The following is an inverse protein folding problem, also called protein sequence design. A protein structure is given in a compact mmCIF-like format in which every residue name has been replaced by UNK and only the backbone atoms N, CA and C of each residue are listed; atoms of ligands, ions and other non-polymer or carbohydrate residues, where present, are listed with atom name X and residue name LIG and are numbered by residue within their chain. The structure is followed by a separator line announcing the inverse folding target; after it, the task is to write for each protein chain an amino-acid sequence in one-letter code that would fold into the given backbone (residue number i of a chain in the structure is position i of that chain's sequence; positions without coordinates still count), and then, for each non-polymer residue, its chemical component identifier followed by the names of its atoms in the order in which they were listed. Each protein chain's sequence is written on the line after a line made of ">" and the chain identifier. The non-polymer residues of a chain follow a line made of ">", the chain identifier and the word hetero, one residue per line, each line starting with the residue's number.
data_IF_638959598175
#
_entry.id   IF_638959598175
#
_cell.length_a   1.000
_cell.length_b   1.000
_cell.length_c   1.000
_cell.angle_alpha   90.00
_cell.angle_beta   90.00
_cell.angle_gamma   90.00
#
_symmetry.space_group_name_H-M   'P 1'
#
loop_
_entity.id
_entity.type
_entity.pdbx_description
1 polymer ?
#
# COMPACT_ATOMS: atom_id res chain seq x y z
N UNK A 1 -34.43 -0.33 -7.75
CA UNK A 1 -34.32 0.10 -6.13
C UNK A 1 -33.26 0.64 -5.95
N UNK A 2 -33.07 1.77 -5.50
CA UNK A 2 -32.07 3.03 -5.48
C UNK A 2 -32.22 3.51 -3.93
N UNK A 3 -30.84 3.98 -3.81
CA UNK A 3 -30.76 4.93 -2.12
C UNK A 3 -31.23 5.94 -2.83
N UNK A 4 -32.01 6.60 -2.26
CA UNK A 4 -32.52 8.04 -2.69
C UNK A 4 -32.43 9.20 -1.85
N UNK A 5 -31.54 8.91 -0.78
CA UNK A 5 -30.75 9.87 0.48
C UNK A 5 -29.51 9.76 1.06
N UNK A 6 -28.65 10.73 0.95
CA UNK A 6 -27.25 10.50 1.61
C UNK A 6 -27.43 11.07 2.92
N UNK A 7 -27.44 11.08 4.17
CA UNK A 7 -27.17 12.38 4.89
C UNK A 7 -25.58 11.88 5.66
N UNK A 8 -24.69 12.87 5.59
CA UNK A 8 -23.51 12.76 6.20
C UNK A 8 -23.58 12.90 7.68
N UNK A 9 -22.78 11.91 8.20
CA UNK A 9 -23.03 11.89 10.18
C UNK A 9 -22.03 12.73 10.38
N UNK A 10 -22.48 13.43 11.40
CA UNK A 10 -21.51 14.66 11.95
C UNK A 10 -20.74 13.76 13.26
N UNK A 11 -19.27 14.06 13.56
CA UNK A 11 -18.91 13.18 14.92
C UNK A 11 -19.23 13.23 16.11
N UNK A 12 -20.62 13.96 16.31
CA UNK A 12 -21.21 14.29 17.83
C UNK A 12 -21.85 12.81 18.37
N UNK A 13 -22.16 11.92 17.01
CA UNK A 13 -22.88 10.56 17.40
C UNK A 13 -21.60 8.96 18.11
N UNK A 14 -20.40 9.78 17.94
CA UNK A 14 -19.66 8.68 18.67
C UNK A 14 -19.78 8.79 19.98
N UNK A 15 -20.08 7.29 20.93
CA UNK A 15 -19.97 7.59 22.13
C UNK A 15 -18.42 7.36 22.37
N UNK A 16 -18.28 8.85 22.54
CA UNK A 16 -16.79 8.80 23.82
C UNK A 16 -16.87 7.88 25.16
N UNK A 17 -15.73 6.54 24.66
CA UNK A 17 -15.84 6.46 26.12
C UNK A 17 -14.79 6.86 26.55
N UNK A 18 -14.74 7.79 27.88
CA UNK A 18 -13.38 8.26 28.18
C UNK A 18 -12.73 7.28 29.38
N UNK A 19 -11.25 6.90 29.39
CA UNK A 19 -10.41 5.90 30.00
C UNK A 19 -10.48 6.97 31.45
N UNK A 20 -11.32 6.33 32.82
CA UNK A 20 -11.01 6.63 34.49
C UNK A 20 -9.40 6.94 34.65
N UNK A 21 -8.55 8.19 35.36
CA UNK A 21 -7.48 7.87 35.89
C UNK A 21 -7.17 7.07 37.30
N UNK A 22 -6.34 5.65 36.72
CA UNK A 22 -5.89 5.07 38.05
C UNK A 22 -4.90 5.86 38.63
N UNK A 23 -5.29 5.98 40.48
CA UNK A 23 -4.44 6.50 41.10
C UNK A 23 -3.01 5.46 41.12
N UNK A 24 -2.97 6.55 42.00
CA UNK A 24 -1.10 7.18 42.21
C UNK A 24 -0.55 5.92 43.12
N UNK A 25 0.45 4.71 43.20
CA UNK A 25 1.27 4.42 44.19
C UNK A 25 2.43 4.11 43.48
N UNK A 26 3.56 4.70 44.53
CA UNK A 26 5.03 4.73 44.49
C UNK A 26 5.30 3.53 45.19
N UNK A 27 6.36 2.86 44.21
CA UNK A 27 7.86 1.97 45.00
C UNK A 27 8.52 2.60 44.16
N UNK A 28 10.66 2.94 44.94
CA UNK A 28 11.60 3.17 44.44
C UNK A 28 12.50 2.12 44.55
N UNK A 29 13.54 1.63 43.31
CA UNK A 29 14.23 1.68 43.63
C UNK A 29 15.17 1.34 42.21
N UNK A 30 16.24 2.64 42.75
CA UNK A 30 17.68 2.51 41.46
C UNK A 30 18.52 1.37 41.90
N UNK A 31 18.94 0.78 41.41
CA UNK A 31 20.36 1.06 41.70
C UNK A 31 21.38 0.63 40.36
N UNK A 32 22.28 1.68 40.52
CA UNK A 32 23.42 2.02 39.34
C UNK A 32 24.18 0.43 39.13
N UNK A 33 24.45 0.01 37.59
CA UNK A 33 24.94 -0.77 37.62
C UNK A 33 25.94 -0.25 35.58
N UNK A 34 26.87 -0.27 35.69
CA UNK A 34 27.87 -0.21 34.34
C UNK A 34 27.78 -1.44 33.17
N UNK A 35 27.48 -0.67 31.94
CA UNK A 35 26.84 -1.36 30.70
C UNK A 35 27.69 -2.43 30.11
N UNK A 36 26.86 -3.58 29.27
CA UNK A 36 27.81 -4.35 28.61
C UNK A 36 27.84 -3.76 27.37
N UNK A 37 28.72 -3.50 27.28
CA UNK A 37 29.14 -3.36 25.27
C UNK A 37 28.21 -3.65 24.18
N UNK A 38 27.75 -5.37 24.88
CA UNK A 38 27.01 -6.01 23.59
C UNK A 38 25.90 -5.31 23.44
N UNK A 39 25.30 -4.52 23.98
CA UNK A 39 23.79 -3.97 23.57
C UNK A 39 24.41 -2.40 22.87
N UNK A 40 25.44 -1.71 22.57
CA UNK A 40 25.42 -0.76 21.68
C UNK A 40 25.80 -1.02 20.86
N UNK A 41 27.08 -2.61 20.47
CA UNK A 41 27.21 -2.98 19.21
C UNK A 41 25.84 -3.74 18.48
N UNK A 42 24.86 -4.69 19.50
CA UNK A 42 23.68 -5.18 18.36
C UNK A 42 22.66 -3.80 18.19
N UNK A 43 22.38 -2.42 19.03
CA UNK A 43 21.85 -1.53 18.52
C UNK A 43 22.51 -0.38 17.14
N UNK A 44 23.75 -0.99 17.65
CA UNK A 44 24.46 -0.35 15.97
C UNK A 44 24.10 -1.15 15.19
N UNK A 45 24.00 -2.61 14.99
CA UNK A 45 24.03 -3.53 13.82
C UNK A 45 21.85 -3.15 13.50
N UNK A 46 21.80 -3.14 14.41
CA UNK A 46 19.96 -2.80 14.59
C UNK A 46 19.52 -1.84 13.35
N UNK A 47 20.13 -0.53 14.00
CA UNK A 47 20.33 1.43 13.29
C UNK A 47 21.26 0.93 12.00
N UNK A 48 22.24 0.42 11.73
CA UNK A 48 22.79 0.06 10.45
C UNK A 48 22.20 -0.57 9.45
N UNK A 49 21.32 -1.51 9.99
CA UNK A 49 19.92 -1.96 8.78
C UNK A 49 19.01 -1.27 8.37
N UNK A 50 19.07 0.02 9.14
CA UNK A 50 17.49 0.78 8.56
C UNK A 50 18.62 1.75 7.83
N UNK A 51 19.66 2.05 8.22
CA UNK A 51 20.42 3.56 7.33
C UNK A 51 20.72 2.71 5.89
N UNK A 52 20.11 2.07 4.87
CA UNK A 52 20.34 1.50 4.00
C UNK A 52 19.27 1.79 2.97
N UNK A 53 19.63 2.78 2.47
CA UNK A 53 18.14 3.43 1.63
C UNK A 53 17.73 2.54 0.64
N UNK A 54 16.28 2.35 0.37
CA UNK A 54 15.80 1.36 -0.34
C UNK A 54 16.23 1.58 -1.89
N UNK A 55 17.14 1.04 -3.36
CA UNK A 55 16.99 1.51 -3.82
C UNK A 55 15.84 1.66 -4.99
N UNK A 56 14.55 1.34 -5.20
CA UNK A 56 13.49 1.80 -5.29
C UNK A 56 13.09 2.68 -5.30
N UNK A 57 13.20 3.68 -4.16
CA UNK A 57 12.97 5.51 -3.47
C UNK A 57 13.43 6.05 -4.42
N UNK A 58 14.98 5.47 -5.13
CA UNK A 58 15.52 6.89 -6.03
C UNK A 58 14.97 6.33 -7.56
N UNK A 59 14.31 5.41 -7.64
CA UNK A 59 13.66 4.69 -9.15
C UNK A 59 13.12 6.51 -9.96
N UNK A 60 13.45 6.16 -11.70
CA UNK A 60 12.29 7.36 -11.98
C UNK A 60 11.59 6.69 -12.45
N UNK A 61 10.61 7.23 -13.33
CA UNK A 61 8.88 6.25 -13.55
C UNK A 61 9.59 5.13 -14.72
N UNK A 62 10.60 5.39 -15.67
CA UNK A 62 10.77 4.14 -17.02
C UNK A 62 11.36 3.24 -15.84
N UNK A 63 12.35 3.74 -14.85
CA UNK A 63 13.33 2.50 -13.99
C UNK A 63 12.58 1.82 -13.19
N UNK A 64 11.19 2.21 -12.49
CA UNK A 64 10.62 1.85 -11.67
C UNK A 64 9.65 0.44 -12.72
N UNK A 65 9.24 1.01 -13.72
CA UNK A 65 8.12 0.46 -14.95
C UNK A 65 9.20 -0.80 -15.25
N UNK A 66 10.26 -1.06 -15.06
CA UNK A 66 11.09 -2.24 -16.16
C UNK A 66 11.48 -2.80 -15.14
N UNK A 67 11.94 -2.25 -13.45
CA UNK A 67 11.71 -3.17 -12.63
C UNK A 67 10.89 -4.00 -12.09
N UNK A 68 9.36 -3.37 -12.13
CA UNK A 68 8.64 -4.39 -12.01
C UNK A 68 8.48 -5.19 -12.85
N UNK A 69 8.36 -4.95 -14.48
CA UNK A 69 7.58 -6.06 -15.10
C UNK A 69 9.10 -7.37 -14.74
N UNK A 70 10.00 -7.13 -14.67
CA UNK A 70 11.28 -8.24 -14.51
C UNK A 70 10.87 -8.84 -12.89
N UNK A 71 10.07 -7.98 -12.05
CA UNK A 71 10.26 -8.02 -10.73
C UNK A 71 10.35 -9.79 -10.61
N UNK A 72 11.18 -10.32 -9.62
CA UNK A 72 11.16 -11.84 -8.94
C UNK A 72 10.97 -11.64 -7.40
N UNK A 73 10.59 -10.89 -6.50
CA UNK A 73 11.06 -10.65 -4.91
C UNK A 73 10.16 -11.86 -4.29
N UNK A 74 9.22 -12.29 -4.96
CA UNK A 74 7.89 -13.30 -4.43
C UNK A 74 7.60 -14.21 -4.87
N UNK A 75 6.88 -15.16 -4.85
CA UNK A 75 6.51 -16.52 -5.49
C UNK A 75 5.15 -15.97 -6.50
N UNK A 76 4.44 -15.04 -6.29
CA UNK A 76 3.69 -14.43 -7.39
C UNK A 76 4.07 -13.94 -8.84
N UNK A 77 5.56 -14.53 -8.98
CA UNK A 77 5.88 -14.23 -9.85
C UNK A 77 6.13 -15.28 -10.94
N UNK A 78 6.04 -16.57 -10.55
CA UNK A 78 5.87 -17.97 -11.27
C UNK A 78 4.39 -18.49 -11.81
N UNK A 79 3.73 -17.47 -11.08
CA UNK A 79 2.04 -17.48 -11.94
C UNK A 79 1.32 -16.80 -12.86
N UNK A 80 1.72 -15.52 -12.72
CA UNK A 80 1.41 -14.03 -13.51
C UNK A 80 1.75 -14.59 -15.08
N UNK A 81 0.82 -14.01 -15.77
CA UNK A 81 0.78 -13.28 -17.60
C UNK A 81 1.72 -12.44 -17.62
N UNK A 82 0.96 -11.43 -16.90
CA UNK A 82 2.13 -9.88 -17.05
C UNK A 82 1.53 -9.60 -15.29
N UNK A 83 3.04 -8.73 -15.45
CA UNK A 83 2.77 -7.80 -14.29
C UNK A 83 1.38 -6.66 -14.86
N UNK A 84 0.92 -6.07 -13.29
CA UNK A 84 0.43 -5.24 -13.51
C UNK A 84 0.56 -3.76 -12.87
N UNK A 85 1.32 -3.16 -13.55
CA UNK A 85 2.22 -1.57 -12.64
C UNK A 85 1.03 -0.53 -12.17
N UNK A 86 0.29 -0.08 -13.16
CA UNK A 86 -0.64 1.03 -12.90
C UNK A 86 -1.11 1.93 -14.03
N UNK A 87 -1.68 2.64 -13.88
CA UNK A 87 -2.28 3.12 -15.30
C UNK A 87 -2.85 4.80 -14.97
N UNK A 88 -3.03 5.29 -16.04
CA UNK A 88 -3.28 6.71 -15.93
C UNK A 88 -2.92 8.12 -15.55
N UNK A 89 -3.10 9.61 -14.88
CA UNK A 89 -2.22 10.45 -14.96
C UNK A 89 -1.22 10.23 -13.42
N UNK A 90 -0.25 10.41 -14.56
CA UNK A 90 1.24 10.58 -13.43
C UNK A 90 1.39 12.18 -12.97
N UNK A 91 0.33 12.80 -13.13
CA UNK A 91 0.37 14.25 -11.85
C UNK A 91 -1.19 14.41 -11.57
N UNK A 92 -1.82 13.14 -11.69
CA UNK A 92 -3.57 13.08 -10.63
C UNK A 92 -3.28 13.34 -9.28
N UNK A 93 -4.36 13.88 -9.08
CA UNK A 93 -4.61 14.60 -7.51
C UNK A 93 -5.50 13.31 -6.55
N UNK A 94 -5.58 12.13 -7.67
CA UNK A 94 -6.40 11.23 -6.54
C UNK A 94 -5.71 10.27 -7.02
N UNK A 95 -5.38 8.92 -6.87
CA UNK A 95 -4.66 7.94 -6.73
C UNK A 95 -5.85 6.73 -6.27
N UNK A 96 -6.27 6.07 -7.01
CA UNK A 96 -7.13 4.62 -6.25
C UNK A 96 -6.51 3.12 -6.34
N UNK A 97 -5.88 3.13 -4.97
CA UNK A 97 -4.94 1.77 -5.16
C UNK A 97 -5.77 0.25 -4.39
N UNK A 98 -6.43 -0.69 -5.50
CA UNK A 98 -6.22 -1.90 -5.19
C UNK A 98 -5.79 -2.83 -4.44
N UNK A 99 -6.13 -3.84 -4.23
CA UNK A 99 -5.82 -4.97 -3.47
C UNK A 99 -4.81 -5.79 -4.67
N UNK A 100 -5.38 -6.46 -5.36
CA UNK A 100 -4.14 -7.14 -6.42
C UNK A 100 -4.89 -7.31 -7.81
N UNK A 101 -3.96 -7.94 -9.01
CA UNK A 101 -4.86 -8.20 -10.49
C UNK A 101 -5.57 -9.30 -10.17
N UNK A 102 -6.48 -9.23 -10.90
CA UNK A 102 -7.78 -10.04 -11.20
C UNK A 102 -6.68 -11.38 -12.23
N UNK A 103 -7.65 -12.04 -12.83
CA UNK A 103 -7.50 -12.48 -14.10
C UNK A 103 -7.61 -12.07 -15.64
N UNK A 104 -8.49 -10.82 -15.86
CA UNK A 104 -8.43 -10.22 -16.82
C UNK A 104 -7.60 -8.97 -16.81
N UNK A 105 -7.16 -8.12 -15.74
CA UNK A 105 -5.78 -7.39 -15.62
C UNK A 105 -4.42 -8.55 -16.05
N UNK A 106 -4.47 -9.63 -15.31
CA UNK A 106 -2.93 -10.18 -15.54
C UNK A 106 -2.88 -10.91 -17.01
N UNK A 107 -4.27 -10.71 -17.69
CA UNK A 107 -3.83 -11.22 -19.18
C UNK A 107 -3.83 -9.61 -19.75
N UNK A 108 -4.27 -8.85 -19.60
CA UNK A 108 -3.75 -7.40 -20.30
C UNK A 108 -2.79 -6.39 -19.62
N UNK A 109 -2.41 -6.47 -18.57
CA UNK A 109 -1.00 -5.86 -17.63
C UNK A 109 -1.99 -4.95 -17.49
N UNK A 110 -3.31 -4.47 -17.71
CA UNK A 110 -3.98 -3.06 -16.80
C UNK A 110 -4.18 -3.13 -15.46
N UNK A 111 -4.68 -2.70 -14.78
CA UNK A 111 -5.35 -2.46 -13.52
C UNK A 111 -6.83 -2.30 -13.58
N UNK A 112 -8.02 -3.25 -13.15
CA UNK A 112 -9.20 -2.97 -13.12
C UNK A 112 -10.10 -2.74 -14.43
N UNK A 113 -9.69 -3.63 -15.34
CA UNK A 113 -10.33 -3.74 -16.96
C UNK A 113 -11.38 -4.56 -16.70
N UNK A 114 -11.66 -5.90 -15.77
CA UNK A 114 -12.68 -6.67 -15.69
C UNK A 114 -13.86 -6.26 -14.72
N UNK A 115 -14.79 -6.90 -14.22
CA UNK A 115 -16.29 -6.64 -13.76
C UNK A 115 -16.34 -5.51 -12.85
N UNK A 116 -15.32 -5.59 -12.09
CA UNK A 116 -15.05 -4.85 -11.02
C UNK A 116 -14.50 -3.22 -11.69
N UNK A 117 -13.50 -3.06 -12.70
CA UNK A 117 -13.10 -2.22 -13.06
C UNK A 117 -14.33 -1.37 -14.00
N UNK A 118 -15.41 -2.01 -14.63
CA UNK A 118 -16.46 -1.61 -15.04
C UNK A 118 -17.53 -0.89 -13.68
N UNK A 119 -17.33 -1.24 -12.73
CA UNK A 119 -18.10 -0.94 -11.57
C UNK A 119 -17.52 0.41 -11.17
N UNK A 120 -15.97 0.04 -10.86
CA UNK A 120 -15.25 1.70 -10.97
C UNK A 120 -15.35 3.09 -11.80
N UNK A 121 -15.34 2.39 -13.56
CA UNK A 121 -15.69 3.43 -14.47
C UNK A 121 -16.95 4.35 -13.96
N UNK A 122 -17.93 3.40 -13.74
CA UNK A 122 -19.05 3.73 -13.44
C UNK A 122 -19.26 4.84 -12.10
N UNK A 123 -18.63 4.54 -11.14
CA UNK A 123 -18.50 5.43 -10.14
C UNK A 123 -17.75 6.88 -10.52
N UNK A 124 -16.72 6.71 -11.03
CA UNK A 124 -15.99 7.76 -11.21
C UNK A 124 -16.97 8.36 -12.17
N UNK A 125 -17.45 8.29 -13.33
CA UNK A 125 -18.47 8.79 -14.49
C UNK A 125 -19.88 9.40 -13.46
N UNK A 126 -20.40 9.08 -12.30
CA UNK A 126 -21.03 9.67 -10.99
C UNK A 126 -20.79 10.89 -10.36
N UNK A 127 -19.61 10.54 -10.41
CA UNK A 127 -18.65 12.22 -9.45
C UNK A 127 -18.12 12.92 -10.99
N UNK A 128 -18.37 12.91 -12.15
CA UNK A 128 -17.87 13.68 -13.09
C UNK A 128 -16.28 13.78 -13.34
N UNK A 129 -15.60 12.52 -12.91
CA UNK A 129 -13.95 11.50 -13.35
C UNK A 129 -13.91 10.87 -14.20
N UNK A 130 -12.75 11.51 -14.92
CA UNK A 130 -12.30 9.74 -15.90
C UNK A 130 -11.51 9.82 -15.21
N UNK A 131 -10.97 8.23 -16.02
CA UNK A 131 -10.16 7.31 -15.80
C UNK A 131 -8.79 8.25 -16.06
N UNK A 132 -8.40 8.53 -16.95
CA UNK A 132 -7.33 9.26 -17.43
C UNK A 132 -7.14 10.28 -16.70
N UNK A 133 -7.81 10.80 -15.34
CA UNK A 133 -7.43 12.04 -14.55
C UNK A 133 -7.19 11.46 -13.57
N UNK A 134 -6.95 10.29 -13.03
CA UNK A 134 -7.03 9.72 -12.57
C UNK A 134 -5.52 8.90 -12.08
N UNK A 135 -4.80 8.11 -10.89
CA UNK A 135 -3.94 7.40 -10.89
C UNK A 135 -4.49 5.93 -10.26
N UNK A 136 -4.58 4.68 -11.22
CA UNK A 136 -5.08 3.34 -10.94
C UNK A 136 -4.03 2.47 -10.51
N UNK A 137 -3.55 2.17 -8.88
CA UNK A 137 -2.68 0.72 -8.36
C UNK A 137 -3.08 -0.39 -7.91
N UNK A 138 -2.33 -1.15 -7.93
CA UNK A 138 -2.76 -2.23 -6.97
C UNK A 138 -1.32 -2.40 -5.64
N UNK A 139 -1.85 -2.89 -4.52
CA UNK A 139 -1.00 -3.45 -3.84
C UNK A 139 0.54 -4.23 -4.37
N UNK A 140 -0.19 -5.37 -4.50
CA UNK A 140 0.66 -6.40 -5.45
C UNK A 140 0.49 -6.22 -7.01
N UNK A 141 1.77 -6.39 -7.27
CA UNK A 141 1.87 -6.32 -8.92
C UNK A 141 1.44 -7.45 -9.79
N UNK A 142 1.23 -8.31 -8.91
CA UNK A 142 1.19 -9.71 -9.63
C UNK A 142 -0.30 -10.57 -9.44
N UNK A 143 -1.00 -11.44 -10.13
CA UNK A 143 -1.74 -12.37 -9.58
C UNK A 143 -2.13 -12.76 -8.74
N UNK A 144 -2.59 -13.44 -7.13
CA UNK A 144 -2.17 -14.25 -7.06
C UNK A 144 -3.23 -16.02 -7.35
N UNK A 145 -2.08 -16.31 -6.89
CA UNK A 145 -2.88 -18.00 -7.67
C UNK A 145 -4.92 -17.87 -7.20
N UNK A 146 -5.73 -18.40 -8.38
CA UNK A 146 -6.99 -18.82 -8.13
C UNK A 146 -7.77 -17.21 -7.75
N UNK A 147 -6.98 -15.68 -7.47
CA UNK A 147 -7.79 -14.66 -7.47
C UNK A 147 -7.76 -14.69 -5.66
N UNK A 148 -6.67 -15.43 -4.57
CA UNK A 148 -6.97 -15.45 -3.27
C UNK A 148 -6.44 -13.86 -3.07
N UNK A 149 -6.70 -13.73 -2.10
CA UNK A 149 -6.14 -12.23 -1.22
C UNK A 149 -4.46 -12.68 -1.14
N UNK A 150 -3.66 -11.84 -1.38
CA UNK A 150 -2.32 -11.68 -1.39
C UNK A 150 -2.13 -12.22 0.30
N UNK A 151 -0.80 -12.94 0.24
CA UNK A 151 -0.48 -12.83 1.88
C UNK A 151 0.31 -11.84 1.79
N UNK A 152 0.68 -11.50 3.41
CA UNK A 152 1.19 -10.31 4.01
C UNK A 152 2.98 -9.96 3.50
N UNK A 153 3.17 -11.53 3.47
CA UNK A 153 4.52 -11.60 2.64
C UNK A 153 4.73 -11.22 1.56
N UNK A 154 3.82 -11.45 0.56
CA UNK A 154 3.63 -10.79 -0.68
C UNK A 154 3.43 -9.20 -1.01
N UNK A 155 2.50 -8.75 -0.12
CA UNK A 155 2.20 -7.62 0.03
C UNK A 155 3.53 -6.77 0.73
N UNK A 156 4.70 -7.34 1.87
CA UNK A 156 5.86 -6.26 2.20
C UNK A 156 6.55 -6.46 0.95
N UNK A 157 6.63 -7.56 0.28
CA UNK A 157 7.72 -7.44 -1.04
C UNK A 157 7.23 -6.71 -2.06
N UNK A 158 6.47 -6.16 -2.41
CA UNK A 158 5.83 -5.70 -3.35
C UNK A 158 5.37 -3.81 -2.83
N UNK A 159 5.54 -3.79 -1.60
CA UNK A 159 5.30 -2.66 -0.84
C UNK A 159 5.85 -1.23 -1.47
N UNK A 160 7.34 -1.42 -1.59
CA UNK A 160 8.47 -0.44 -1.81
C UNK A 160 8.11 0.11 -3.40
N UNK A 161 7.23 -0.52 -4.29
CA UNK A 161 7.01 0.07 -5.85
C UNK A 161 5.90 0.89 -5.95
N UNK A 162 4.93 0.31 -4.71
CA UNK A 162 3.53 1.38 -4.72
C UNK A 162 3.91 2.37 -4.24
N UNK A 163 4.97 2.42 -2.74
CA UNK A 163 5.37 3.77 -1.91
C UNK A 163 6.04 4.57 -3.14
N UNK A 164 6.64 4.07 -3.75
CA UNK A 164 7.17 4.57 -4.83
C UNK A 164 6.56 5.48 -5.91
N UNK A 165 5.74 4.68 -6.39
CA UNK A 165 4.48 5.40 -6.90
C UNK A 165 3.56 6.78 -6.57
N UNK A 166 3.40 6.52 -5.29
CA UNK A 166 2.69 7.62 -4.19
C UNK A 166 3.58 9.26 -4.51
N UNK A 167 5.16 8.28 -4.24
CA UNK A 167 6.34 9.54 -4.24
C UNK A 167 5.92 10.14 -5.46
N UNK A 168 6.14 9.20 -6.76
CA UNK A 168 6.11 9.74 -7.75
C UNK A 168 5.12 10.85 -8.25
N UNK A 169 3.50 10.00 -8.33
CA UNK A 169 2.69 10.86 -8.65
C UNK A 169 2.11 12.26 -7.61
N UNK A 170 2.78 11.94 -6.44
CA UNK A 170 2.02 13.03 -5.04
C UNK A 170 0.48 13.54 -5.44
N UNK A 171 -0.53 12.51 -5.47
CA UNK A 171 -1.60 12.98 -5.27
C UNK A 171 -2.40 13.79 -4.21
#
# INVERSE_FOLDING_TARGET
>A
MGITSWHARTPKDAPFNQPQPRASEQAAATPTTAAPRASAQQNRMLAKQETQADPIAAMDWPTLQQTVAGCRACGLCDGRNNTVFGVGNQHAKLMLVGEAPGREEDLKGEPFVGRAGQLLDRMLAAVELKREQIYIANIVKCRPPGNRNPHADEAAACRAYLLRQIELVQP
#
